data_IF_509227188047
#
_entry.id   IF_509227188047
#
_cell.length_a   1.000
_cell.length_b   1.000
_cell.length_c   1.000
_cell.angle_alpha   90.00
_cell.angle_beta   90.00
_cell.angle_gamma   90.00
#
_symmetry.space_group_name_H-M   'P 1'
#
loop_
_entity.id
_entity.type
_entity.pdbx_description
1 polymer ?
#
# COMPACT_ATOMS: atom_id res chain seq x y z
N UNK A 1 54.35 -17.11 10.38
CA UNK A 1 53.82 -16.41 9.52
C UNK A 1 53.06 -16.74 7.81
N UNK A 2 54.03 -18.05 7.72
CA UNK A 2 54.00 -18.42 6.10
C UNK A 2 52.63 -19.40 6.20
N UNK A 3 51.62 -19.46 7.21
CA UNK A 3 50.40 -20.62 6.85
C UNK A 3 49.37 -19.21 6.72
N UNK A 4 49.50 -17.71 7.37
CA UNK A 4 48.47 -16.60 7.14
C UNK A 4 48.75 -16.08 6.05
N UNK A 5 50.08 -15.94 4.99
CA UNK A 5 49.94 -15.76 3.81
C UNK A 5 48.95 -16.94 2.59
N UNK A 6 49.36 -18.09 2.92
CA UNK A 6 48.65 -19.01 2.60
C UNK A 6 47.26 -18.99 1.90
N UNK A 7 46.55 -19.17 3.62
CA UNK A 7 45.16 -18.31 3.85
C UNK A 7 44.59 -17.57 3.22
N UNK A 8 45.24 -15.95 3.10
CA UNK A 8 45.12 -14.95 2.35
C UNK A 8 44.90 -15.09 0.91
N UNK A 9 45.61 -15.62 0.02
CA UNK A 9 45.45 -15.68 -1.37
C UNK A 9 44.76 -17.09 -1.41
N UNK A 10 44.26 -18.06 -1.15
CA UNK A 10 43.32 -18.68 -0.96
C UNK A 10 41.61 -18.22 -1.09
N UNK A 11 41.63 -16.76 -0.13
CA UNK A 11 40.39 -16.17 -0.24
C UNK A 11 40.60 -15.13 -1.28
N UNK A 12 41.70 -14.79 -1.56
CA UNK A 12 41.70 -13.89 -2.91
C UNK A 12 41.02 -14.72 -4.02
N UNK A 13 41.26 -15.79 -4.45
CA UNK A 13 41.22 -16.94 -5.71
C UNK A 13 39.65 -16.76 -5.28
N UNK A 14 38.68 -16.94 -4.29
CA UNK A 14 37.36 -17.22 -4.07
C UNK A 14 36.75 -16.27 -4.60
N UNK A 15 37.09 -14.78 -4.68
CA UNK A 15 36.51 -13.80 -5.25
C UNK A 15 36.94 -13.97 -6.72
N UNK A 16 37.67 -14.37 -7.40
CA UNK A 16 37.79 -13.66 -8.41
C UNK A 16 37.00 -14.62 -9.87
N UNK A 17 36.21 -15.47 -9.03
CA UNK A 17 35.54 -16.65 -9.86
C UNK A 17 33.86 -15.88 -10.22
N UNK A 18 33.53 -15.01 -9.76
CA UNK A 18 32.58 -14.65 -10.02
C UNK A 18 32.01 -12.86 -10.47
N UNK A 19 32.95 -12.84 -11.09
CA UNK A 19 32.93 -11.94 -12.23
C UNK A 19 33.12 -12.32 -13.78
N UNK A 20 32.75 -12.81 -14.16
CA UNK A 20 32.52 -12.39 -16.03
C UNK A 20 31.59 -13.89 -16.07
N UNK A 21 30.62 -12.57 -17.12
CA UNK A 21 29.62 -12.93 -17.92
C UNK A 21 28.96 -11.61 -18.65
N UNK A 22 29.61 -11.27 -20.15
CA UNK A 22 28.93 -9.93 -20.49
C UNK A 22 27.87 -10.19 -21.06
N UNK A 23 27.19 -9.33 -20.95
CA UNK A 23 25.64 -8.84 -22.03
C UNK A 23 24.80 -9.59 -22.56
N UNK A 24 23.46 -9.82 -22.65
CA UNK A 24 22.35 -8.85 -22.94
C UNK A 24 21.18 -9.15 -22.22
N UNK A 25 20.94 -8.88 -21.34
CA UNK A 25 19.23 -8.37 -21.01
C UNK A 25 19.53 -7.46 -19.77
N UNK A 26 18.52 -6.00 -20.15
CA UNK A 26 17.62 -5.57 -18.91
C UNK A 26 18.42 -5.50 -17.38
N UNK A 27 18.27 -4.40 -17.54
CA UNK A 27 18.65 -3.53 -15.84
C UNK A 27 17.71 -4.42 -14.59
N UNK A 28 17.94 -4.67 -13.91
CA UNK A 28 17.21 -4.87 -12.40
C UNK A 28 16.24 -4.08 -12.00
N UNK A 29 15.38 -4.13 -13.01
CA UNK A 29 13.91 -3.86 -12.14
C UNK A 29 13.99 -4.48 -11.00
N UNK A 30 13.59 -3.72 -9.96
CA UNK A 30 12.56 -4.13 -8.23
C UNK A 30 11.97 -4.89 -8.43
N UNK A 31 11.66 -5.99 -8.86
CA UNK A 31 10.63 -7.11 -9.31
C UNK A 31 10.04 -7.35 -7.97
N UNK A 32 9.72 -6.73 -6.91
CA UNK A 32 8.22 -6.82 -5.96
C UNK A 32 7.00 -6.56 -6.75
N UNK A 33 7.11 -6.69 -8.04
CA UNK A 33 5.62 -6.49 -8.72
C UNK A 33 4.89 -8.19 -7.95
N UNK A 34 4.68 -8.41 -7.18
CA UNK A 34 4.01 -9.71 -7.48
C UNK A 34 2.67 -8.76 -8.49
N UNK A 35 3.00 -9.27 -9.53
CA UNK A 35 1.89 -8.97 -10.55
C UNK A 35 1.03 -10.46 -10.32
N UNK A 36 0.07 -10.90 -8.99
CA UNK A 36 -1.10 -10.40 -9.29
C UNK A 36 -2.28 -9.65 -10.11
N UNK A 37 -1.60 -9.94 -11.31
CA UNK A 37 -2.44 -9.67 -12.70
C UNK A 37 -3.56 -10.56 -12.35
N UNK A 38 -4.21 -10.21 -11.35
CA UNK A 38 -6.01 -10.23 -11.16
C UNK A 38 -6.59 -9.33 -12.10
N UNK A 39 -6.97 -9.96 -13.36
CA UNK A 39 -7.87 -9.91 -14.32
C UNK A 39 -8.77 -8.77 -14.01
N UNK A 40 -8.65 -7.41 -13.79
CA UNK A 40 -9.72 -6.69 -13.29
C UNK A 40 -11.06 -6.34 -14.33
N UNK A 41 -10.60 -6.89 -15.73
CA UNK A 41 -11.67 -6.64 -16.81
C UNK A 41 -12.63 -7.56 -16.42
N UNK A 42 -12.49 -8.15 -15.55
CA UNK A 42 -13.37 -9.24 -14.93
C UNK A 42 -14.70 -8.49 -13.84
N UNK A 43 -13.95 -7.59 -13.01
CA UNK A 43 -14.27 -7.36 -11.89
C UNK A 43 -15.31 -6.25 -12.33
N UNK A 44 -16.30 -5.43 -11.20
CA UNK A 44 -17.25 -4.83 -11.73
C UNK A 44 -16.86 -3.56 -10.71
N UNK A 45 -17.67 -2.38 -11.05
CA UNK A 45 -16.69 -0.95 -10.78
C UNK A 45 -16.15 -0.85 -9.41
N UNK A 46 -17.21 -1.44 -8.42
CA UNK A 46 -16.90 -1.13 -7.22
C UNK A 46 -15.80 -2.42 -6.38
N UNK A 47 -16.08 -3.61 -6.80
CA UNK A 47 -14.84 -4.57 -6.54
C UNK A 47 -13.25 -3.67 -6.93
N UNK A 48 -13.45 -3.43 -8.30
CA UNK A 48 -12.16 -2.76 -8.75
C UNK A 48 -11.56 -1.81 -8.39
N UNK A 49 -12.34 -0.75 -7.93
CA UNK A 49 -12.36 0.16 -6.51
C UNK A 49 -11.45 -0.19 -5.29
N UNK A 50 -12.16 -1.28 -4.80
CA UNK A 50 -11.97 -1.52 -3.28
C UNK A 50 -10.40 -2.29 -3.77
N UNK A 51 -10.30 -3.36 -4.94
CA UNK A 51 -9.45 -4.06 -4.87
C UNK A 51 -7.83 -2.86 -5.07
N UNK A 52 -7.87 -2.22 -6.31
CA UNK A 52 -7.20 -1.13 -6.27
C UNK A 52 -6.53 -0.56 -5.54
N UNK A 53 -7.41 0.39 -4.44
CA UNK A 53 -6.73 0.89 -3.32
C UNK A 53 -6.62 0.38 -2.17
N UNK A 54 -7.00 -1.40 -1.91
CA UNK A 54 -6.20 -2.41 -0.93
C UNK A 54 -4.97 -2.60 -1.58
N UNK A 55 -4.57 -3.17 -2.75
CA UNK A 55 -3.43 -3.31 -3.15
C UNK A 55 -2.23 -2.14 -2.74
N UNK A 56 -2.56 -1.04 -3.29
CA UNK A 56 -1.86 0.24 -2.91
C UNK A 56 -1.65 0.46 -1.69
N UNK A 57 -2.62 0.05 -1.03
CA UNK A 57 -2.17 0.60 0.97
C UNK A 57 -1.27 -0.43 1.81
N UNK A 58 -1.40 -1.64 0.82
CA UNK A 58 -1.26 -2.79 2.25
C UNK A 58 -0.30 -4.07 1.61
N UNK A 59 -0.63 -4.15 0.11
CA UNK A 59 0.21 -5.71 -0.06
C UNK A 59 -0.16 -6.80 0.46
N UNK A 60 -1.73 -6.64 1.42
CA UNK A 60 -2.32 -7.20 1.94
C UNK A 60 -3.68 -7.13 2.13
N UNK A 61 -4.22 -8.24 1.79
CA UNK A 61 -5.84 -8.44 1.76
C UNK A 61 -6.30 -8.76 3.17
N UNK A 62 -7.37 -7.38 3.13
CA UNK A 62 -7.91 -7.34 4.50
C UNK A 62 -9.28 -7.26 4.19
N UNK A 63 -10.35 -8.43 4.23
CA UNK A 63 -11.46 -8.99 3.95
C UNK A 63 -13.10 -8.13 4.41
N UNK A 64 -12.55 -7.73 5.74
CA UNK A 64 -13.43 -6.96 6.48
C UNK A 64 -13.12 -5.49 5.77
N UNK A 65 -12.36 -5.19 5.83
CA UNK A 65 -11.42 -3.48 5.18
C UNK A 65 -12.65 -3.53 3.34
N UNK A 66 -11.83 -4.23 3.04
CA UNK A 66 -12.62 -4.70 1.38
C UNK A 66 -13.90 -4.77 1.16
N UNK A 67 -14.64 -5.28 1.99
CA UNK A 67 -15.63 -5.23 2.08
C UNK A 67 -16.56 -3.91 2.61
N UNK A 68 -16.26 -3.27 3.71
CA UNK A 68 -16.21 -1.74 4.40
C UNK A 68 -15.98 -0.65 3.13
N UNK A 69 -14.85 -0.68 2.50
CA UNK A 69 -14.94 -0.25 1.29
C UNK A 69 -16.04 -0.08 0.41
N UNK A 70 -16.37 -1.23 -0.23
CA UNK A 70 -17.11 -1.38 -1.51
C UNK A 70 -18.89 -0.93 -0.56
N UNK A 71 -18.88 -1.33 0.30
CA UNK A 71 -20.65 -0.98 0.61
C UNK A 71 -20.54 0.35 1.50
N UNK A 72 -19.70 0.58 2.11
CA UNK A 72 -19.68 2.00 2.59
C UNK A 72 -18.75 3.26 1.96
N UNK A 73 -18.10 3.10 1.15
CA UNK A 73 -17.15 4.29 0.94
C UNK A 73 -17.39 4.21 -0.98
N UNK A 74 -17.35 3.11 -1.92
CA UNK A 74 -17.71 3.46 -2.62
C UNK A 74 -19.22 4.39 -3.22
N UNK A 75 -19.95 3.76 -2.60
CA UNK A 75 -21.06 4.91 -2.83
C UNK A 75 -20.91 6.75 -2.67
N UNK A 76 -20.19 7.06 -1.71
CA UNK A 76 -19.91 8.33 -1.47
C UNK A 76 -18.99 8.79 -2.58
N UNK A 77 -18.11 7.74 -3.00
CA UNK A 77 -17.04 8.71 -3.69
C UNK A 77 -17.23 8.11 -5.58
N UNK A 78 -18.17 7.70 -5.71
CA UNK A 78 -18.06 6.91 -6.85
C UNK A 78 -18.32 7.49 -8.12
N UNK A 79 -18.73 9.29 -7.62
CA UNK A 79 -18.74 10.39 -8.68
C UNK A 79 -16.77 11.11 -8.50
N UNK A 80 -16.28 10.88 -7.38
CA UNK A 80 -15.14 11.95 -7.24
C UNK A 80 -14.63 11.65 -8.26
N UNK A 81 -13.42 12.95 -9.22
CA UNK A 81 -12.42 13.08 -9.71
C UNK A 81 -11.29 12.57 -9.69
N UNK A 82 -11.36 12.66 -7.86
CA UNK A 82 -9.85 11.95 -7.41
C UNK A 82 -10.05 11.20 -6.55
N UNK A 83 -9.72 10.11 -6.18
CA UNK A 83 -9.24 9.31 -4.43
C UNK A 83 -8.09 9.36 -4.53
N UNK A 84 -7.53 8.99 -3.27
CA UNK A 84 -6.53 8.88 -2.58
C UNK A 84 -6.51 8.25 -1.41
N UNK A 85 -5.92 6.66 -0.72
CA UNK A 85 -6.37 6.11 0.43
C UNK A 85 -4.89 5.76 0.87
N UNK A 86 -4.34 6.70 1.85
CA UNK A 86 -3.40 6.29 2.93
C UNK A 86 -3.76 5.74 4.27
N UNK A 87 -3.10 4.47 4.98
CA UNK A 87 -2.74 4.14 6.01
C UNK A 87 -1.74 4.71 6.59
N UNK A 88 -2.48 5.19 7.75
CA UNK A 88 -1.56 5.90 8.88
C UNK A 88 -1.52 5.22 10.10
N UNK A 89 -1.69 3.91 10.24
CA UNK A 89 -1.54 2.57 11.15
C UNK A 89 -2.34 1.45 10.97
N UNK A 90 -2.15 0.55 11.44
CA UNK A 90 -2.93 -0.86 11.49
C UNK A 90 -4.25 -0.64 11.64
N UNK A 91 -5.02 0.29 11.92
CA UNK A 91 -6.15 0.23 12.59
C UNK A 91 -6.65 2.03 12.10
N UNK A 92 -6.34 2.80 11.17
CA UNK A 92 -6.32 3.95 11.05
C UNK A 92 -5.77 4.39 9.82
N UNK A 93 -6.42 4.54 8.50
CA UNK A 93 -6.85 5.21 7.18
C UNK A 93 -7.56 6.38 7.43
N UNK A 94 -6.64 7.08 6.24
CA UNK A 94 -7.36 8.24 5.44
C UNK A 94 -7.46 8.24 4.11
N UNK A 95 -8.49 8.70 3.95
CA UNK A 95 -9.38 8.40 2.23
C UNK A 95 -9.66 10.16 1.82
N UNK A 96 -8.59 10.87 1.31
CA UNK A 96 -9.05 11.82 0.35
C UNK A 96 -9.75 11.41 -0.77
N UNK A 97 -10.52 12.45 -1.18
CA UNK A 97 -11.35 12.70 -2.43
C UNK A 97 -11.61 14.02 -2.98
N UNK A 98 -12.00 14.41 -3.87
CA UNK A 98 -12.44 15.56 -4.64
C UNK A 98 -13.71 15.23 -5.21
N UNK A 99 -14.60 16.45 -4.76
CA UNK A 99 -15.82 15.89 -5.51
C UNK A 99 -16.34 17.72 -5.41
N UNK A 100 -17.07 17.82 -6.67
CA UNK A 100 -17.42 19.09 -7.30
C UNK A 100 -16.12 20.40 -6.58
N UNK A 101 -14.91 19.69 -6.94
CA UNK A 101 -13.90 20.63 -6.84
C UNK A 101 -13.30 21.21 -5.02
N UNK A 102 -13.88 20.36 -4.36
CA UNK A 102 -14.03 20.48 -2.83
C UNK A 102 -13.39 18.95 -2.23
N UNK A 103 -11.82 19.45 -2.05
CA UNK A 103 -11.30 18.33 -1.48
C UNK A 103 -11.99 17.85 0.28
N UNK A 104 -12.37 16.50 -0.02
CA UNK A 104 -12.80 16.11 1.63
C UNK A 104 -11.76 15.00 1.74
N UNK A 105 -11.81 15.11 3.46
CA UNK A 105 -10.71 14.21 3.79
C UNK A 105 -11.60 13.18 5.11
N UNK A 106 -11.52 11.65 4.86
CA UNK A 106 -12.13 11.20 5.60
C UNK A 106 -10.97 10.08 6.26
N UNK A 107 -11.46 9.92 7.90
CA UNK A 107 -10.37 9.23 8.42
C UNK A 107 -11.57 7.86 8.93
N UNK A 108 -10.72 6.67 8.60
CA UNK A 108 -11.48 5.18 8.52
C UNK A 108 -10.92 4.84 9.95
N UNK A 109 -11.61 4.24 10.93
CA UNK A 109 -11.03 3.81 12.07
C UNK A 109 -11.69 2.17 12.09
N UNK A 110 -10.64 1.40 12.07
CA UNK A 110 -10.93 -0.27 12.62
C UNK A 110 -10.79 -0.60 14.08
N UNK A 111 -11.84 -1.16 14.71
CA UNK A 111 -11.81 -1.44 15.95
C UNK A 111 -12.83 -2.86 15.80
N UNK A 112 -12.12 -3.55 17.37
CA UNK A 112 -12.58 -5.25 17.53
C UNK A 112 -13.60 -4.97 18.92
N UNK A 113 -14.18 -5.14 18.52
CA UNK A 113 -15.53 -5.60 19.95
C UNK A 113 -15.32 -7.31 20.45
N UNK A 114 -14.36 -7.25 21.32
CA UNK A 114 -14.75 -8.40 21.97
C UNK A 114 -15.73 -9.06 22.77
N UNK A 115 -17.03 -8.18 22.79
CA UNK A 115 -18.47 -8.74 23.21
C UNK A 115 -19.13 -9.51 21.98
N UNK A 116 -18.65 -9.22 20.87
CA UNK A 116 -19.64 -9.88 19.70
C UNK A 116 -18.46 -10.61 18.61
N UNK A 117 -17.14 -10.46 19.05
CA UNK A 117 -16.16 -11.12 18.39
C UNK A 117 -16.07 -10.48 16.74
N UNK A 118 -16.27 -9.43 17.07
CA UNK A 118 -16.59 -8.58 15.67
C UNK A 118 -15.23 -7.23 15.47
N UNK A 119 -15.00 -7.49 13.95
CA UNK A 119 -14.49 -6.16 13.44
C UNK A 119 -15.62 -4.89 12.66
N UNK A 120 -15.26 -3.93 13.34
CA UNK A 120 -16.11 -3.20 12.79
C UNK A 120 -15.23 -1.67 12.38
N UNK A 121 -16.05 -0.55 11.64
CA UNK A 121 -15.14 0.74 11.36
C UNK A 121 -16.20 1.72 11.58
N UNK A 122 -15.79 2.69 11.60
CA UNK A 122 -16.16 4.40 12.19
C UNK A 122 -15.33 4.57 11.16
N UNK A 123 -16.52 5.96 10.82
CA UNK A 123 -15.78 7.04 9.72
C UNK A 123 -16.00 8.20 10.47
N UNK A 124 -15.01 9.32 10.02
CA UNK A 124 -15.43 10.90 10.48
C UNK A 124 -14.81 11.51 9.14
N UNK A 125 -15.62 12.83 9.31
CA UNK A 125 -14.77 13.90 8.60
C UNK A 125 -14.26 14.93 8.88
N UNK A 126 -12.91 15.09 8.44
CA UNK A 126 -12.28 16.20 8.84
C UNK A 126 -11.97 17.30 7.61
N UNK A 127 -12.03 18.56 7.83
CA UNK A 127 -11.47 19.57 7.72
C UNK A 127 -10.17 19.83 8.10
N UNK A 128 -8.96 19.72 7.43
CA UNK A 128 -7.94 19.96 7.28
C UNK A 128 -7.54 21.78 7.33
N UNK A 129 -7.88 22.43 7.98
CA UNK A 129 -8.31 23.78 8.37
C UNK A 129 -6.68 24.36 8.39
N UNK A 130 -5.91 24.33 7.19
CA UNK A 130 -4.42 24.49 7.46
C UNK A 130 -4.17 26.10 8.34
N UNK A 131 -5.23 26.66 7.97
CA UNK A 131 -5.00 28.57 8.87
C UNK A 131 -4.75 28.51 10.03
N UNK A 132 -5.02 27.61 10.63
CA UNK A 132 -5.12 27.34 12.81
C UNK A 132 -4.01 26.40 13.03
N UNK A 133 -2.96 26.27 12.00
CA UNK A 133 -1.70 25.88 12.49
C UNK A 133 -0.22 26.67 12.52
N UNK A 134 -0.80 27.77 11.61
CA UNK A 134 0.32 28.63 11.32
C UNK A 134 0.42 30.06 12.02
N UNK A 135 -1.24 30.24 12.73
CA UNK A 135 -1.31 31.59 13.33
C UNK A 135 -0.95 31.52 15.10
N UNK A 136 -0.22 31.71 15.60
CA UNK A 136 -0.01 31.21 17.15
C UNK A 136 0.32 32.93 17.45
#
# INVERSE_FOLDING_TARGET
MRFLFVLVIVLTVLFAVSCKQELEKKSPEFDNTQDLETDTASLTPQEAFSYSMMQDILGYSDPELETYLEEQIFPLVKNADKITFERISSSVFILTYFSEGIEKNLIIRKFYSPKTDEIFFEKSEINFDYKKQFFK
#
